data_IF_968138751974
#
_entry.id   IF_968138751974
#
_cell.length_a   1.000
_cell.length_b   1.000
_cell.length_c   1.000
_cell.angle_alpha   90.00
_cell.angle_beta   90.00
_cell.angle_gamma   90.00
#
_symmetry.space_group_name_H-M   'P 1'
#
loop_
_entity.id
_entity.type
_entity.pdbx_description
1 polymer ?
#
# COMPACT_ATOMS: atom_id res chain seq x y z
N UNK A 1 -3.20 -2.37 -63.19
CA UNK A 1 -4.21 -3.33 -62.31
C UNK A 1 -3.14 -4.21 -61.68
N UNK A 2 -1.78 -4.77 -61.71
CA UNK A 2 -1.39 -5.62 -60.83
C UNK A 2 -0.99 -5.04 -59.69
N UNK A 3 -0.22 -4.00 -59.29
CA UNK A 3 -0.21 -3.44 -57.38
C UNK A 3 -1.41 -3.69 -57.13
N UNK A 4 -2.61 -3.47 -57.55
CA UNK A 4 -3.56 -3.53 -56.18
C UNK A 4 -3.92 -4.91 -55.76
N UNK A 5 -3.43 -6.10 -56.39
CA UNK A 5 -3.66 -7.47 -56.45
C UNK A 5 -2.23 -7.77 -55.86
N UNK A 6 -1.31 -7.12 -55.62
CA UNK A 6 -0.33 -7.53 -54.74
C UNK A 6 -0.60 -7.39 -53.38
N UNK A 7 -1.00 -6.08 -53.19
CA UNK A 7 -1.59 -5.47 -51.82
C UNK A 7 -2.70 -6.19 -50.95
N UNK A 8 -3.79 -6.82 -51.93
CA UNK A 8 -4.07 -7.69 -51.49
C UNK A 8 -4.07 -8.88 -50.97
N UNK A 9 -3.13 -9.74 -51.53
CA UNK A 9 -2.27 -10.94 -51.58
C UNK A 9 -1.17 -10.90 -50.05
N UNK A 10 -0.69 -9.84 -50.08
CA UNK A 10 0.53 -9.12 -48.86
C UNK A 10 -0.83 -9.24 -47.83
N UNK A 11 -1.63 -8.19 -47.41
CA UNK A 11 -2.72 -7.74 -46.45
C UNK A 11 -3.11 -9.51 -45.77
N UNK A 12 -3.68 -10.06 -46.65
CA UNK A 12 -4.36 -11.83 -46.65
C UNK A 12 -3.34 -12.63 -45.59
N UNK A 13 -2.00 -12.84 -46.25
CA UNK A 13 -0.98 -13.54 -45.42
C UNK A 13 -0.60 -12.71 -44.29
N UNK A 14 -0.12 -11.41 -43.96
CA UNK A 14 -0.52 -11.14 -42.78
C UNK A 14 -1.37 -11.30 -41.99
N UNK A 15 -2.70 -11.72 -42.37
CA UNK A 15 -4.26 -11.45 -41.33
C UNK A 15 -3.89 -13.26 -41.16
N UNK A 16 -3.48 -14.14 -41.83
CA UNK A 16 -3.09 -15.36 -41.78
C UNK A 16 -2.33 -15.78 -40.68
N UNK A 17 -1.23 -15.21 -41.15
CA UNK A 17 -0.21 -14.72 -40.17
C UNK A 17 -0.01 -14.67 -38.88
N UNK A 18 -0.88 -13.60 -38.17
CA UNK A 18 -1.55 -13.16 -37.32
C UNK A 18 -2.52 -13.93 -36.61
N UNK A 19 -3.44 -15.12 -37.60
CA UNK A 19 -4.91 -15.76 -36.62
C UNK A 19 -3.68 -17.57 -36.57
N UNK A 20 -2.13 -17.20 -36.78
CA UNK A 20 -1.54 -18.76 -36.64
C UNK A 20 -0.81 -18.68 -35.39
N UNK A 21 -0.61 -17.22 -35.16
CA UNK A 21 0.64 -16.77 -33.85
C UNK A 21 -0.48 -16.50 -32.68
N UNK A 22 -1.60 -16.19 -33.04
CA UNK A 22 -2.54 -16.20 -31.91
C UNK A 22 -3.09 -18.07 -31.21
N UNK A 23 -3.08 -19.02 -32.49
CA UNK A 23 -3.65 -20.16 -32.08
C UNK A 23 -2.59 -21.37 -30.90
N UNK A 24 -1.24 -20.46 -30.74
CA UNK A 24 -0.46 -21.32 -29.95
C UNK A 24 -0.26 -20.59 -28.62
N UNK A 25 -0.69 -20.23 -27.82
CA UNK A 25 -0.39 -19.99 -26.39
C UNK A 25 -1.14 -20.90 -25.60
N UNK A 26 -0.17 -21.97 -25.03
CA UNK A 26 -1.58 -22.41 -24.13
C UNK A 26 -2.49 -21.66 -23.13
N UNK A 27 -3.91 -21.66 -23.52
CA UNK A 27 -5.16 -21.57 -22.88
C UNK A 27 -4.80 -22.02 -21.22
N UNK A 28 -4.01 -21.21 -20.47
CA UNK A 28 -4.18 -20.92 -19.18
C UNK A 28 -5.22 -20.43 -18.90
N UNK A 29 -6.08 -20.80 -17.91
CA UNK A 29 -7.13 -20.74 -17.20
C UNK A 29 -6.91 -20.45 -16.01
N UNK A 30 -7.08 -19.16 -15.84
CA UNK A 30 -6.10 -18.61 -14.38
C UNK A 30 -7.62 -18.57 -13.43
N UNK A 31 -7.87 -19.59 -12.56
CA UNK A 31 -8.93 -19.28 -11.61
C UNK A 31 -7.99 -18.68 -10.09
N UNK A 32 -8.52 -17.61 -9.70
CA UNK A 32 -8.17 -16.72 -8.62
C UNK A 32 -9.41 -17.08 -7.46
N UNK A 33 -8.77 -18.15 -6.30
CA UNK A 33 -9.78 -18.01 -5.32
C UNK A 33 -9.27 -16.99 -4.12
N UNK A 34 -9.91 -16.74 -3.40
CA UNK A 34 -9.82 -15.72 -2.12
C UNK A 34 -9.80 -17.06 -1.16
N UNK A 35 -8.72 -17.74 -0.94
CA UNK A 35 -8.67 -18.93 0.15
C UNK A 35 -8.04 -18.54 1.87
N UNK A 36 -8.61 -18.10 2.34
CA UNK A 36 -8.40 -17.93 4.08
C UNK A 36 -7.74 -19.36 4.81
N UNK A 37 -6.50 -19.81 5.19
CA UNK A 37 -6.77 -20.39 5.68
C UNK A 37 -5.86 -20.31 7.01
N UNK A 38 -6.47 -20.55 8.33
CA UNK A 38 -6.40 -20.08 9.65
C UNK A 38 -5.09 -21.47 9.92
N UNK A 39 -3.93 -20.41 11.49
CA UNK A 39 -3.43 -22.05 12.04
C UNK A 39 -3.90 -23.60 12.21
N UNK A 40 -3.52 -24.80 11.62
CA UNK A 40 -4.02 -25.65 11.83
C UNK A 40 -4.98 -26.33 10.82
N UNK A 41 -5.30 -25.26 10.12
CA UNK A 41 -6.45 -25.55 9.02
C UNK A 41 -5.69 -26.44 7.73
N UNK A 42 -6.26 -26.93 6.99
CA UNK A 42 -6.03 -27.92 6.10
C UNK A 42 -6.80 -27.74 4.57
N UNK A 43 -6.13 -27.07 3.54
CA UNK A 43 -6.65 -26.79 1.99
C UNK A 43 -6.03 -28.44 1.41
N UNK A 44 -7.48 -29.16 1.02
CA UNK A 44 -7.41 -30.35 0.45
C UNK A 44 -8.02 -30.11 -0.89
N UNK A 45 -6.82 -30.47 -2.56
CA UNK A 45 -8.08 -30.13 -3.06
C UNK A 45 -8.14 -31.91 -4.01
N UNK A 46 -9.25 -32.26 -4.15
CA UNK A 46 -9.60 -33.03 -4.62
C UNK A 46 -9.74 -33.28 -6.04
N UNK A 47 -9.06 -34.48 -6.73
CA UNK A 47 -8.89 -34.37 -8.32
C UNK A 47 -9.57 -35.41 -8.48
N UNK A 48 -10.58 -35.28 -9.20
CA UNK A 48 -11.42 -36.33 -10.00
C UNK A 48 -11.41 -36.20 -11.36
N UNK A 49 -11.43 -37.57 -12.02
CA UNK A 49 -11.38 -37.62 -13.30
C UNK A 49 -10.75 -38.88 -13.92
N UNK A 50 -11.18 -39.81 -15.10
CA UNK A 50 -10.31 -40.36 -16.21
C UNK A 50 -9.34 -40.63 -16.56
N UNK A 51 -8.43 -39.50 -16.81
CA UNK A 51 -7.05 -39.89 -16.52
C UNK A 51 -5.77 -38.91 -16.24
N UNK A 52 -5.10 -39.39 -16.14
CA UNK A 52 -3.51 -38.99 -15.03
C UNK A 52 -3.87 -37.44 -15.03
N UNK A 53 -3.48 -36.74 -14.32
CA UNK A 53 -3.45 -35.67 -14.10
C UNK A 53 -1.90 -35.20 -13.27
N UNK A 54 -1.23 -34.12 -14.15
CA UNK A 54 0.40 -33.66 -13.78
C UNK A 54 0.03 -32.42 -13.07
N UNK A 55 0.55 -32.45 -12.13
CA UNK A 55 0.68 -31.34 -10.92
C UNK A 55 1.94 -30.58 -11.30
N UNK A 56 2.21 -29.13 -11.30
CA UNK A 56 3.24 -28.25 -10.92
C UNK A 56 2.94 -27.71 -10.27
N UNK A 57 3.99 -27.37 -9.24
CA UNK A 57 3.45 -25.86 -8.52
C UNK A 57 4.27 -25.51 -8.02
N UNK A 58 4.08 -24.25 -7.62
CA UNK A 58 5.01 -23.02 -7.23
C UNK A 58 4.60 -22.51 -6.27
N UNK A 59 5.45 -23.00 -4.64
CA UNK A 59 4.62 -23.06 -3.31
C UNK A 59 5.97 -21.96 -2.50
N UNK A 60 5.61 -20.91 -1.71
CA UNK A 60 6.25 -20.44 -1.17
C UNK A 60 7.20 -21.02 -0.01
N UNK A 61 8.35 -20.72 0.64
CA UNK A 61 8.67 -21.11 1.40
C UNK A 61 8.30 -21.71 2.87
N UNK A 62 7.14 -20.67 3.39
CA UNK A 62 6.04 -21.09 3.70
C UNK A 62 5.01 -21.80 4.07
N UNK A 63 5.05 -22.83 3.41
CA UNK A 63 3.44 -23.79 2.81
C UNK A 63 4.03 -24.83 2.55
N UNK A 64 4.10 -25.95 2.95
CA UNK A 64 3.96 -27.83 2.76
C UNK A 64 3.15 -27.96 1.68
N UNK A 65 3.20 -28.47 0.86
CA UNK A 65 2.61 -29.17 -0.35
C UNK A 65 2.66 -31.06 -0.01
N UNK A 66 1.74 -31.67 0.69
CA UNK A 66 1.37 -33.32 0.62
C UNK A 66 0.70 -33.72 -0.48
N UNK A 67 1.74 -34.73 -1.48
CA UNK A 67 0.35 -34.98 -2.59
C UNK A 67 0.33 -36.73 -2.60
N UNK A 68 -1.40 -36.80 -2.32
CA UNK A 68 -1.25 -38.04 -1.97
C UNK A 68 -2.00 -38.73 -3.27
N UNK A 69 -1.56 -39.97 -3.62
CA UNK A 69 -2.76 -40.93 -5.19
C UNK A 69 -3.25 -41.45 -3.67
N UNK A 70 -4.59 -40.90 -3.80
CA UNK A 70 -5.51 -41.42 -3.02
C UNK A 70 -6.74 -42.67 -4.07
N UNK A 71 -6.20 -43.57 -4.42
CA UNK A 71 -7.49 -44.18 -5.16
C UNK A 71 -8.77 -44.63 -4.52
N UNK A 72 -9.07 -43.98 -2.92
CA UNK A 72 -9.83 -44.86 -2.25
C UNK A 72 -11.00 -43.46 -2.60
N UNK A 73 -12.41 -43.14 -2.56
CA UNK A 73 -13.40 -42.67 -2.35
C UNK A 73 -13.79 -42.07 -4.19
N UNK A 74 -13.05 -42.48 -4.76
CA UNK A 74 -13.53 -41.82 -6.32
C UNK A 74 -12.80 -40.94 -6.86
N UNK A 75 -11.98 -40.33 -5.54
CA UNK A 75 -10.62 -39.39 -6.27
C UNK A 75 -9.22 -40.20 -6.56
N UNK A 76 -8.85 -39.88 -7.83
CA UNK A 76 -7.38 -39.71 -8.15
C UNK A 76 -6.04 -39.53 -7.48
N UNK A 77 -6.13 -38.29 -7.35
CA UNK A 77 -5.17 -37.64 -6.26
C UNK A 77 -5.58 -36.39 -5.79
N UNK A 78 -5.43 -36.29 -4.37
CA UNK A 78 -5.52 -35.36 -3.03
C UNK A 78 -4.43 -34.75 -2.81
N UNK A 79 -4.39 -33.54 -3.27
CA UNK A 79 -3.06 -32.13 -2.92
C UNK A 79 -3.81 -31.41 -1.82
N UNK A 80 -3.14 -31.66 -0.53
CA UNK A 80 -2.96 -31.20 0.30
C UNK A 80 -2.05 -30.07 0.73
N UNK A 81 -2.54 -28.50 0.89
CA UNK A 81 -1.65 -27.83 1.42
C UNK A 81 -1.70 -27.43 2.82
N UNK A 82 -0.77 -26.82 3.43
CA UNK A 82 -0.56 -26.56 4.71
C UNK A 82 0.04 -25.29 4.98
N UNK A 83 0.22 -24.68 6.10
CA UNK A 83 1.25 -23.24 6.41
C UNK A 83 1.83 -23.95 7.54
N UNK A 84 3.12 -23.78 7.18
CA UNK A 84 4.32 -24.18 8.17
C UNK A 84 4.74 -22.77 9.09
N UNK A 85 4.70 -23.08 10.33
CA UNK A 85 4.88 -21.68 11.02
C UNK A 85 4.32 -20.57 10.80
N UNK A 86 3.15 -19.68 10.69
CA UNK A 86 2.73 -18.88 10.83
C UNK A 86 3.44 -17.99 11.95
N UNK A 87 4.57 -17.41 11.31
CA UNK A 87 5.22 -16.45 12.67
C UNK A 87 4.59 -15.14 12.12
N UNK A 88 4.46 -14.71 11.04
CA UNK A 88 3.62 -13.45 10.77
C UNK A 88 2.75 -13.50 10.00
N UNK A 89 1.52 -12.12 10.24
CA UNK A 89 0.76 -12.16 9.26
C UNK A 89 1.27 -11.86 7.61
N UNK A 90 1.40 -12.86 6.99
CA UNK A 90 1.61 -12.91 5.25
C UNK A 90 0.70 -13.43 4.62
N UNK A 91 0.24 -13.05 3.37
CA UNK A 91 -0.13 -13.20 1.94
C UNK A 91 0.71 -14.00 1.28
N UNK A 92 0.44 -15.04 0.90
CA UNK A 92 1.52 -16.26 0.56
C UNK A 92 0.67 -16.74 -1.05
N UNK A 93 1.15 -16.17 -1.95
CA UNK A 93 0.53 -16.73 -3.26
C UNK A 93 1.04 -18.16 -3.52
N UNK A 94 -0.03 -18.96 -3.54
CA UNK A 94 0.41 -20.54 -4.06
C UNK A 94 -0.06 -20.49 -5.74
N UNK A 95 0.90 -21.02 -6.93
CA UNK A 95 0.07 -21.39 -7.65
C UNK A 95 0.56 -23.02 -8.31
N UNK A 96 -0.65 -23.49 -8.38
CA UNK A 96 -0.38 -24.92 -8.61
C UNK A 96 -1.09 -25.22 -10.54
N UNK A 97 -0.58 -25.59 -11.09
CA UNK A 97 -1.01 -26.06 -12.87
C UNK A 97 -1.46 -27.47 -12.44
N UNK A 98 -2.10 -27.23 -13.03
CA UNK A 98 -3.09 -28.89 -13.62
C UNK A 98 -3.08 -29.27 -15.00
N UNK A 99 -2.42 -30.52 -15.71
CA UNK A 99 -2.65 -30.95 -16.72
C UNK A 99 -3.03 -32.20 -16.76
N UNK A 100 -4.16 -32.10 -18.00
CA UNK A 100 -4.39 -33.67 -18.59
C UNK A 100 -5.23 -33.88 -19.65
N UNK A 101 -4.70 -35.27 -20.11
CA UNK A 101 -5.26 -35.50 -21.77
C UNK A 101 -7.16 -35.35 -21.54
N UNK A 102 -7.80 -36.11 -20.35
CA UNK A 102 -9.31 -35.73 -20.55
C UNK A 102 -9.63 -34.84 -19.73
N UNK A 103 -11.18 -34.81 -19.46
CA UNK A 103 -11.29 -33.49 -18.42
C UNK A 103 -11.27 -34.16 -16.67
N UNK A 104 -11.23 -33.57 -15.77
CA UNK A 104 -11.22 -33.80 -14.67
C UNK A 104 -12.13 -32.70 -14.08
N UNK A 105 -12.43 -33.11 -12.13
CA UNK A 105 -13.01 -31.92 -11.42
C UNK A 105 -11.80 -31.53 -10.60
N UNK A 106 -11.47 -30.16 -10.51
CA UNK A 106 -10.92 -30.18 -8.78
C UNK A 106 -11.78 -29.45 -8.20
N UNK A 107 -12.59 -30.02 -6.92
CA UNK A 107 -13.01 -29.94 -5.47
C UNK A 107 -12.08 -29.03 -4.59
N UNK A 108 -12.75 -28.17 -4.18
CA UNK A 108 -11.67 -27.44 -2.77
C UNK A 108 -12.52 -27.25 -1.92
N UNK A 109 -11.64 -27.94 -0.82
CA UNK A 109 -12.15 -28.40 0.44
C UNK A 109 -11.23 -28.18 1.69
N UNK A 110 -12.10 -27.12 2.29
CA UNK A 110 -11.13 -26.74 3.62
C UNK A 110 -11.95 -27.36 4.74
N UNK A 111 -10.54 -27.72 5.65
CA UNK A 111 -10.73 -28.32 6.96
C UNK A 111 -10.44 -27.55 7.86
N UNK A 112 -11.26 -27.50 8.85
CA UNK A 112 -11.36 -26.82 10.04
C UNK A 112 -11.31 -27.64 11.25
N UNK A 113 -11.56 -27.18 12.50
CA UNK A 113 -12.02 -27.82 13.74
C UNK A 113 -12.97 -27.99 13.81
N UNK A 114 -13.97 -26.97 12.70
CA UNK A 114 -15.99 -27.15 13.05
C UNK A 114 -15.94 -28.62 11.85
N UNK A 115 -15.45 -28.89 10.79
CA UNK A 115 -15.32 -29.71 9.80
C UNK A 115 -15.00 -29.71 8.66
N UNK A 116 -15.63 -30.48 7.62
CA UNK A 116 -15.27 -30.22 6.18
C UNK A 116 -16.37 -29.21 5.69
N UNK A 117 -15.42 -27.74 4.98
CA UNK A 117 -16.22 -27.18 4.32
C UNK A 117 -15.88 -27.11 2.65
N UNK A 118 -17.20 -27.58 1.91
CA UNK A 118 -16.70 -27.56 0.09
C UNK A 118 -16.64 -26.00 0.28
N UNK A 119 -15.94 -25.50 -0.44
CA UNK A 119 -15.39 -24.58 -0.87
C UNK A 119 -16.19 -24.20 -2.76
N UNK A 120 -15.17 -24.76 -3.54
CA UNK A 120 -15.73 -24.79 -5.06
C UNK A 120 -15.58 -26.08 -5.49
N UNK A 121 -15.83 -26.54 -7.08
CA UNK A 121 -15.79 -27.14 -7.71
C UNK A 121 -15.35 -26.85 -8.77
N UNK A 122 -14.37 -27.01 -10.01
CA UNK A 122 -14.30 -26.72 -10.68
C UNK A 122 -14.07 -27.46 -11.91
N UNK A 123 -14.73 -27.53 -13.10
CA UNK A 123 -14.57 -28.27 -14.38
C UNK A 123 -14.06 -27.93 -15.50
N UNK A 124 -12.75 -28.95 -15.82
CA UNK A 124 -11.64 -29.37 -16.22
C UNK A 124 -11.63 -29.33 -17.31
N UNK A 125 -11.98 -28.85 -18.72
CA UNK A 125 -12.01 -29.97 -20.18
C UNK A 125 -10.31 -30.66 -20.12
N UNK A 126 -10.69 -31.66 -21.00
CA UNK A 126 -8.92 -32.19 -21.37
C UNK A 126 -7.85 -30.93 -22.63
N UNK A 127 -7.05 -31.30 -22.13
CA UNK A 127 -5.94 -30.87 -23.62
C UNK A 127 -5.57 -29.75 -22.66
N UNK A 128 -6.02 -29.12 -21.86
CA UNK A 128 -6.27 -26.95 -21.18
C UNK A 128 -4.73 -27.31 -19.84
N UNK A 129 -4.03 -26.89 -19.62
CA UNK A 129 -3.47 -26.33 -18.21
C UNK A 129 -4.16 -25.45 -17.98
N UNK A 130 -4.86 -25.89 -16.44
CA UNK A 130 -5.37 -25.25 -15.53
C UNK A 130 -4.72 -24.51 -14.55
N UNK A 131 -4.26 -23.15 -14.19
CA UNK A 131 -3.47 -22.39 -13.54
C UNK A 131 -4.42 -21.90 -12.37
N UNK A 132 -4.25 -22.25 -10.86
CA UNK A 132 -5.45 -22.35 -9.64
C UNK A 132 -3.97 -21.52 -8.97
N UNK A 133 -4.68 -19.92 -8.73
CA UNK A 133 -4.08 -19.30 -7.82
C UNK A 133 -4.43 -19.21 -6.34
N UNK A 134 -3.93 -19.86 -5.42
CA UNK A 134 -4.22 -19.34 -4.54
C UNK A 134 -3.67 -18.41 -3.11
N UNK A 135 -4.16 -17.38 -3.10
CA UNK A 135 -3.56 -16.71 -1.70
C UNK A 135 -4.01 -17.33 -0.47
N UNK A 136 -3.06 -18.01 0.44
CA UNK A 136 -3.16 -18.11 1.73
C UNK A 136 -2.58 -17.09 2.71
N UNK A 137 -3.47 -16.74 3.52
CA UNK A 137 -3.45 -15.89 4.12
C UNK A 137 -3.30 -16.12 5.52
N UNK A 138 -2.41 -16.73 6.37
CA UNK A 138 -1.95 -16.76 7.42
C UNK A 138 -2.80 -15.85 8.47
N UNK A 139 -3.35 -16.59 9.02
CA UNK A 139 -4.29 -15.68 10.65
C UNK A 139 -3.66 -16.47 11.88
N UNK A 140 -3.01 -14.99 12.80
CA UNK A 140 -2.96 -16.36 13.69
C UNK A 140 -3.39 -15.47 14.98
N UNK A 141 -4.64 -16.84 15.48
CA UNK A 141 -5.29 -17.20 16.64
C UNK A 141 -5.36 -15.77 17.56
N UNK A 142 -6.30 -14.81 17.57
CA UNK A 142 -5.84 -13.66 18.32
C UNK A 142 -6.65 -13.57 19.60
N UNK A 143 -6.37 -14.64 19.89
CA UNK A 143 -7.33 -14.75 21.27
C UNK A 143 -6.93 -14.51 22.68
N UNK A 144 -5.97 -14.45 22.44
CA UNK A 144 -4.92 -14.09 23.92
C UNK A 144 -3.40 -13.42 23.19
N UNK A 145 -3.88 -11.96 23.24
CA UNK A 145 -2.50 -10.94 23.51
C UNK A 145 -4.21 -9.71 23.21
N UNK A 146 -4.18 -8.89 24.10
CA UNK A 146 -4.59 -7.22 24.50
C UNK A 146 -4.50 -6.52 22.86
N UNK A 147 -5.47 -6.51 22.37
CA UNK A 147 -5.48 -5.54 20.77
C UNK A 147 -3.93 -4.50 20.86
N UNK A 148 -2.74 -4.64 20.56
CA UNK A 148 -2.02 -4.12 20.15
C UNK A 148 -2.53 -3.92 18.92
N UNK A 149 -3.37 -3.09 18.43
CA UNK A 149 -3.25 -2.47 16.88
C UNK A 149 -2.20 -1.91 16.68
N UNK A 150 -1.19 -2.74 15.71
CA UNK A 150 -0.03 -2.12 14.91
C UNK A 150 -0.18 -0.42 14.38
N UNK A 151 -0.23 0.32 14.77
CA UNK A 151 0.10 1.53 14.63
C UNK A 151 0.93 1.44 13.79
N UNK A 152 0.61 1.30 12.46
CA UNK A 152 1.91 1.12 11.34
C UNK A 152 2.49 2.48 11.25
N UNK A 153 3.74 2.78 11.66
CA UNK A 153 4.34 3.94 11.98
C UNK A 153 5.05 4.20 10.85
N UNK A 154 4.20 4.98 9.23
CA UNK A 154 4.88 5.54 8.46
C UNK A 154 5.65 6.99 8.69
N UNK A 155 7.02 6.29 8.32
CA UNK A 155 8.19 7.60 8.93
C UNK A 155 8.09 8.83 7.81
N UNK A 156 7.95 8.34 6.30
CA UNK A 156 7.82 8.86 5.56
C UNK A 156 6.86 9.71 4.29
N UNK A 157 5.38 9.32 4.82
CA UNK A 157 4.30 9.25 4.03
C UNK A 157 3.92 11.04 4.92
N UNK A 158 3.90 12.16 3.73
CA UNK A 158 3.43 13.49 4.24
C UNK A 158 2.06 13.25 3.51
N UNK A 159 1.03 13.85 4.34
CA UNK A 159 -0.60 13.57 4.04
C UNK A 159 -0.16 15.82 3.61
N UNK A 160 -1.37 15.67 2.48
CA UNK A 160 -1.31 16.76 2.09
C UNK A 160 -2.13 18.11 2.63
N UNK A 161 -2.76 17.22 4.07
CA UNK A 161 -3.39 18.38 4.92
C UNK A 161 -2.34 18.86 5.52
N UNK A 162 -1.35 18.69 5.70
CA UNK A 162 -0.14 19.60 6.49
C UNK A 162 0.20 20.51 5.72
N UNK A 163 0.47 20.14 4.52
CA UNK A 163 0.59 21.74 3.51
C UNK A 163 -0.24 22.76 3.54
N UNK A 164 -1.82 22.30 3.88
CA UNK A 164 -2.51 23.35 3.58
C UNK A 164 -2.35 24.43 5.05
N UNK A 165 -1.81 23.22 5.95
CA UNK A 165 -1.65 23.70 7.18
C UNK A 165 -0.77 25.48 7.28
N UNK A 166 0.38 25.07 6.70
CA UNK A 166 1.90 25.85 6.52
C UNK A 166 1.32 26.92 5.09
N UNK A 167 0.26 26.98 4.75
CA UNK A 167 -0.12 27.64 3.61
C UNK A 167 -0.67 28.88 3.90
N UNK A 168 -1.99 28.59 4.85
CA UNK A 168 -2.85 29.47 5.38
C UNK A 168 -2.19 30.42 6.42
N UNK A 169 -0.93 29.25 7.27
CA UNK A 169 -0.73 30.28 8.21
C UNK A 169 0.54 31.29 7.73
N UNK A 170 1.14 31.06 6.93
CA UNK A 170 2.06 31.67 6.03
C UNK A 170 1.94 32.76 5.11
N UNK A 171 0.80 32.66 4.42
CA UNK A 171 0.00 33.54 4.15
C UNK A 171 -0.78 34.37 5.15
N UNK A 172 -0.77 34.38 5.98
CA UNK A 172 -1.42 34.99 7.48
C UNK A 172 -0.61 35.66 7.65
N UNK A 173 0.33 35.04 8.35
CA UNK A 173 1.82 35.81 8.89
C UNK A 173 2.44 36.67 7.63
N UNK A 174 2.68 36.38 6.64
CA UNK A 174 2.93 37.04 5.26
C UNK A 174 2.32 38.24 5.12
N UNK A 175 0.73 38.37 5.39
CA UNK A 175 0.44 39.42 4.50
C UNK A 175 0.47 40.52 6.03
N UNK A 176 0.57 40.12 6.87
CA UNK A 176 0.93 41.14 8.32
C UNK A 176 2.15 41.60 8.59
N UNK A 177 2.98 40.43 7.97
CA UNK A 177 4.28 41.55 8.49
C UNK A 177 4.52 42.33 6.96
N UNK A 178 3.80 42.11 5.74
CA UNK A 178 4.06 42.62 4.76
C UNK A 178 3.55 44.11 4.84
N UNK A 179 2.07 44.32 5.61
CA UNK A 179 1.64 45.72 6.03
C UNK A 179 2.31 46.21 7.42
N UNK A 180 3.18 45.47 8.61
CA UNK A 180 3.39 46.16 9.14
C UNK A 180 4.98 46.56 8.72
N UNK A 181 5.65 46.08 7.65
CA UNK A 181 6.83 46.21 7.05
C UNK A 181 6.66 47.84 6.32
N UNK A 182 5.18 48.06 5.83
CA UNK A 182 5.36 48.92 5.16
C UNK A 182 4.48 50.36 6.24
N UNK A 183 4.05 50.19 6.94
CA UNK A 183 4.08 51.19 8.48
C UNK A 183 4.97 51.49 8.86
N UNK A 184 6.20 50.41 9.57
CA UNK A 184 7.10 50.78 9.74
C UNK A 184 8.63 51.43 8.91
N UNK A 185 7.79 51.36 7.25
CA UNK A 185 8.79 52.26 6.51
C UNK A 185 8.71 53.45 7.00
N UNK A 186 7.30 53.83 6.63
CA UNK A 186 6.50 55.14 6.93
C UNK A 186 7.25 55.81 8.17
N UNK A 187 6.79 55.17 9.37
CA UNK A 187 7.09 55.63 10.40
C UNK A 187 8.45 56.59 10.79
N UNK A 188 9.32 55.38 10.59
CA UNK A 188 11.06 55.21 10.46
C UNK A 188 11.52 55.95 9.21
N UNK A 189 10.95 56.60 8.44
CA UNK A 189 11.88 56.98 6.97
C UNK A 189 13.00 57.97 7.07
N UNK A 190 13.85 56.87 6.59
CA UNK A 190 15.27 57.60 6.81
C UNK A 190 16.01 56.26 7.69
N UNK A 191 15.70 56.03 8.57
CA UNK A 191 16.56 55.13 9.81
C UNK A 191 16.53 53.62 9.31
N UNK A 192 15.26 53.48 8.70
CA UNK A 192 14.80 51.68 8.26
C UNK A 192 15.99 51.32 7.68
N UNK A 193 16.57 50.28 7.51
CA UNK A 193 17.40 49.64 6.50
C UNK A 193 16.78 48.17 6.02
N UNK A 194 17.58 47.72 4.92
CA UNK A 194 17.23 46.71 4.27
C UNK A 194 16.94 45.65 5.81
N UNK A 195 18.22 45.61 6.66
CA UNK A 195 18.32 43.87 7.44
C UNK A 195 16.85 44.54 8.19
N UNK A 196 16.66 45.42 8.63
CA UNK A 196 15.46 45.66 9.77
C UNK A 196 13.61 45.15 8.85
N UNK A 197 13.71 45.29 8.03
CA UNK A 197 13.07 44.33 7.14
C UNK A 197 13.24 43.14 7.10
N UNK A 198 14.21 42.28 6.86
CA UNK A 198 14.64 40.72 6.88
C UNK A 198 14.20 40.31 8.74
N UNK A 199 14.68 41.05 9.06
CA UNK A 199 14.85 40.74 11.14
C UNK A 199 12.97 40.68 11.11
N UNK A 200 12.45 41.92 10.55
CA UNK A 200 11.03 41.90 11.15
C UNK A 200 10.35 41.14 10.32
N UNK A 201 10.35 40.72 9.04
CA UNK A 201 9.77 39.34 8.43
C UNK A 201 9.91 37.95 9.13
N UNK A 202 11.33 37.39 9.59
CA UNK A 202 12.09 36.71 10.21
C UNK A 202 11.22 36.68 11.11
N UNK A 203 10.91 37.02 12.29
CA UNK A 203 9.71 37.28 13.15
C UNK A 203 8.88 36.60 12.78
N UNK A 204 7.84 37.14 11.91
CA UNK A 204 6.36 37.01 11.63
C UNK A 204 6.81 35.41 10.82
N UNK A 205 7.53 34.92 10.61
CA UNK A 205 7.86 33.89 10.04
C UNK A 205 8.07 32.90 11.12
N UNK A 206 8.82 33.24 12.25
CA UNK A 206 9.33 32.54 13.01
C UNK A 206 7.52 31.85 13.60
N UNK A 207 6.96 32.81 13.64
CA UNK A 207 5.61 32.50 14.50
C UNK A 207 4.83 31.76 13.73
N UNK A 208 4.55 32.49 12.42
CA UNK A 208 3.77 31.15 11.25
C UNK A 208 4.31 29.94 11.86
N UNK A 209 5.50 29.75 11.43
CA UNK A 209 6.02 27.93 11.51
C UNK A 209 5.58 27.30 12.81
N UNK A 210 5.93 28.18 13.88
CA UNK A 210 5.98 28.04 15.49
C UNK A 210 4.21 27.87 15.90
N UNK A 211 3.25 28.69 14.91
CA UNK A 211 1.71 28.10 15.38
C UNK A 211 1.45 27.26 14.21
N UNK A 212 2.42 26.67 13.22
CA UNK A 212 1.56 25.51 12.30
C UNK A 212 2.39 24.50 13.33
N UNK A 213 3.09 24.48 13.79
CA UNK A 213 3.65 23.16 14.59
C UNK A 213 3.17 22.98 15.24
N UNK A 214 2.56 24.33 16.66
CA UNK A 214 1.43 23.72 17.13
C UNK A 214 0.00 23.03 16.55
N UNK A 215 -0.44 23.79 15.55
CA UNK A 215 -1.37 23.26 14.91
C UNK A 215 -1.17 21.63 14.09
N UNK A 216 -0.40 21.52 13.72
CA UNK A 216 0.06 20.24 13.25
C UNK A 216 0.24 19.45 14.36
N UNK A 217 0.58 19.21 15.28
CA UNK A 217 0.69 18.48 17.02
C UNK A 217 -0.63 18.32 17.56
N UNK A 218 -1.19 18.89 17.36
CA UNK A 218 -2.91 19.33 18.56
C UNK A 218 -3.53 18.57 17.18
N UNK A 219 -3.55 18.65 15.84
CA UNK A 219 -4.08 17.34 14.68
C UNK A 219 -4.10 16.03 15.01
N UNK A 220 -2.08 16.03 15.18
CA UNK A 220 -1.99 14.31 15.02
C UNK A 220 -2.38 13.82 16.53
N UNK A 221 -2.22 14.45 17.34
CA UNK A 221 -2.23 13.67 19.11
C UNK A 221 -4.21 13.92 19.03
N UNK A 222 -4.97 14.51 18.50
CA UNK A 222 -6.52 14.16 18.52
C UNK A 222 -6.89 13.31 17.17
N UNK A 223 -6.28 13.19 16.13
CA UNK A 223 -6.37 11.96 15.15
C UNK A 223 -5.87 10.81 16.07
N UNK A 224 -4.69 10.74 16.82
CA UNK A 224 -4.31 9.49 17.61
C UNK A 224 -5.62 9.63 18.76
N UNK A 225 -5.94 9.84 19.20
CA UNK A 225 -6.81 10.16 20.65
C UNK A 225 -8.39 9.57 19.81
N UNK A 226 -8.88 9.95 18.52
CA UNK A 226 -9.82 9.79 17.94
C UNK A 226 -9.55 7.90 17.48
N UNK A 227 -8.66 8.00 17.07
CA UNK A 227 -8.38 6.54 16.79
C UNK A 227 -8.26 5.18 17.83
N UNK A 228 -7.57 5.86 19.18
CA UNK A 228 -7.55 5.33 20.19
C UNK A 228 -9.17 4.54 20.86
N UNK A 229 -10.33 5.78 20.84
CA UNK A 229 -11.78 5.73 21.18
C UNK A 229 -12.12 5.09 20.04
N UNK A 230 -11.87 5.20 19.05
CA UNK A 230 -13.00 4.69 17.70
C UNK A 230 -12.85 2.91 17.43
N UNK A 231 -11.64 2.57 18.10
CA UNK A 231 -11.10 1.18 17.94
C UNK A 231 -10.69 0.85 15.98
N UNK A 232 -10.49 1.90 15.87
CA UNK A 232 -10.34 2.19 14.44
C UNK A 232 -8.53 2.08 13.64
N UNK A 233 -8.04 0.98 13.09
CA UNK A 233 -6.71 0.74 12.78
C UNK A 233 -6.18 2.06 11.63
N UNK A 234 -6.27 3.56 12.52
CA UNK A 234 -5.29 4.63 11.56
C UNK A 234 -3.89 4.21 11.54
N UNK A 235 -3.64 4.54 10.05
CA UNK A 235 -2.02 4.96 9.99
C UNK A 235 -1.78 6.19 10.40
N UNK A 236 -1.12 6.20 11.62
CA UNK A 236 -0.50 7.59 11.54
C UNK A 236 0.75 7.90 11.25
N UNK A 237 0.41 8.47 10.20
CA UNK A 237 1.81 9.33 9.70
C UNK A 237 2.41 10.41 10.03
N UNK A 238 3.38 10.11 10.79
CA UNK A 238 4.41 10.82 11.46
C UNK A 238 5.03 11.63 10.81
N UNK A 239 4.88 11.63 9.51
CA UNK A 239 6.13 12.58 8.87
C UNK A 239 5.72 13.88 8.81
N UNK A 240 4.68 13.98 8.80
CA UNK A 240 4.02 15.71 8.90
C UNK A 240 4.44 16.28 10.16
N UNK A 241 4.63 15.55 11.15
CA UNK A 241 5.43 15.97 12.53
C UNK A 241 6.18 16.07 12.83
N UNK A 242 7.31 15.66 12.29
CA UNK A 242 9.04 15.34 11.90
C UNK A 242 9.01 16.64 10.89
N UNK A 243 8.78 16.77 9.79
CA UNK A 243 8.66 17.81 8.77
C UNK A 243 8.71 19.27 9.59
N UNK A 244 7.49 19.12 10.38
CA UNK A 244 7.52 20.59 11.09
C UNK A 244 8.16 20.69 12.47
N UNK A 245 8.41 19.97 12.88
CA UNK A 245 9.65 20.17 13.77
C UNK A 245 11.35 20.28 13.06
N UNK A 246 11.33 20.12 12.06
CA UNK A 246 12.46 20.56 11.02
C UNK A 246 12.49 21.76 10.69
N UNK A 247 11.72 22.20 10.16
CA UNK A 247 11.07 23.85 9.82
C UNK A 247 11.29 24.37 10.81
N UNK A 248 10.21 23.89 12.14
CA UNK A 248 10.45 24.88 13.07
C UNK A 248 11.76 25.74 13.83
N UNK A 249 12.79 24.17 13.68
CA UNK A 249 13.88 24.26 14.43
C UNK A 249 14.69 25.01 13.50
N UNK A 250 14.60 24.86 11.95
CA UNK A 250 15.57 25.81 10.73
C UNK A 250 15.29 27.43 11.27
N UNK A 251 13.96 27.63 11.48
CA UNK A 251 13.64 28.91 11.52
C UNK A 251 13.90 29.62 13.37
N UNK A 252 13.86 28.31 14.22
CA UNK A 252 14.05 28.94 15.64
C UNK A 252 15.80 29.17 15.75
N UNK A 253 16.34 28.50 14.75
CA UNK A 253 17.83 29.14 15.18
C UNK A 253 18.21 30.09 14.40
N UNK A 254 17.72 30.22 13.12
CA UNK A 254 18.06 31.67 12.00
C UNK A 254 17.53 32.48 12.97
N UNK A 255 15.73 32.81 13.73
CA UNK A 255 15.89 33.76 14.65
C UNK A 255 16.65 34.22 15.56
N UNK A 256 17.07 32.70 16.13
CA UNK A 256 17.97 33.02 17.61
C UNK A 256 19.48 33.62 17.15
N UNK A 257 19.44 33.31 15.91
CA UNK A 257 20.64 33.88 15.44
C UNK A 257 21.04 35.68 14.94
N UNK A 258 20.02 35.72 14.69
CA UNK A 258 19.12 37.29 14.48
C UNK A 258 18.98 37.88 15.54
N UNK A 259 18.28 37.43 16.46
CA UNK A 259 17.96 37.77 17.92
C UNK A 259 19.60 38.13 18.89
N UNK A 260 20.25 37.55 18.48
CA UNK A 260 21.65 37.39 19.26
C UNK A 260 22.65 38.65 18.28
N UNK A 261 22.65 38.95 17.31
CA UNK A 261 23.15 39.74 16.70
C UNK A 261 22.14 41.59 16.86
N UNK A 262 21.39 41.41 17.52
CA UNK A 262 20.47 42.88 17.98
C UNK A 262 19.82 43.28 17.55
N UNK A 263 19.73 42.52 15.72
CA UNK A 263 18.51 43.18 14.76
C UNK A 263 17.25 43.93 15.06
N UNK A 264 16.97 43.30 16.39
CA UNK A 264 15.79 43.58 16.79
C UNK A 264 15.34 44.55 17.20
N UNK A 265 16.88 45.59 17.80
CA UNK A 265 16.88 46.83 19.11
C UNK A 265 16.04 47.68 18.13
N UNK A 266 16.40 47.90 16.46
CA UNK A 266 15.11 48.82 16.02
C UNK A 266 13.99 48.86 15.93
N UNK A 267 13.32 47.56 16.12
CA UNK A 267 12.31 47.17 15.98
C UNK A 267 11.31 47.19 17.37
N UNK A 268 12.22 46.77 18.10
CA UNK A 268 11.24 46.91 19.29
C UNK A 268 11.93 48.25 20.35
N UNK A 269 12.81 49.41 19.44
CA UNK A 269 12.58 51.03 20.00
C UNK A 269 11.36 50.91 19.79
N UNK A 270 10.68 51.46 21.00
CA UNK A 270 8.98 51.80 20.85
C UNK A 270 8.71 52.95 19.78
N UNK A 271 7.42 52.94 19.40
CA UNK A 271 6.34 53.94 19.40
C UNK A 271 6.87 54.64 20.35
#
# INVERSE_FOLDING_TARGET
MISRFMFTSSLILIFMSLTMVCAQEPMITAISDDVVLRSGELLMIKVQGTYVVTLNYLIPPDVSIKVEEAFREGFRSIVTLTIINPTTYKRSMCELLFSSIGSFNLTLTKYSQEGEVRLNTYHCPGNITFKLVIPLTSEIDSQSIISKIPVSLSLWSVEPWGIVVYAVFILLFGLTAYLDLKDMKVRKTGRWSINDSIALVLRYMFYAFALSCAAVVLITVGVLAYSLAATLSIDLKLGNLIISLIMFIGLAILYGVVHWRGWYEFIDERD
#
